data_IF_459391192017
#
_entry.id   IF_459391192017
#
_cell.length_a   1.000
_cell.length_b   1.000
_cell.length_c   1.000
_cell.angle_alpha   90.00
_cell.angle_beta   90.00
_cell.angle_gamma   90.00
#
_symmetry.space_group_name_H-M   'P 1'
#
loop_
_entity.id
_entity.type
_entity.pdbx_description
1 polymer ?
#
# COMPACT_ATOMS: atom_id res chain seq x y z
N UNK A 1 -12.94 0.97 8.09
CA UNK A 1 -12.66 1.73 9.30
C UNK A 1 -10.83 0.64 9.80
N UNK A 2 -10.20 1.90 9.73
CA UNK A 2 -8.48 1.86 10.19
C UNK A 2 -8.58 0.98 11.94
N UNK A 3 -7.94 -0.38 11.85
CA UNK A 3 -8.00 -0.87 13.15
C UNK A 3 -6.45 -0.05 13.98
N UNK A 4 -5.70 0.20 13.00
CA UNK A 4 -3.62 1.09 13.64
C UNK A 4 -3.90 2.27 13.71
N UNK A 5 -3.29 3.25 14.46
CA UNK A 5 -3.71 4.33 14.63
C UNK A 5 -3.45 5.15 13.66
N UNK A 6 -2.27 4.86 12.67
CA UNK A 6 -1.78 5.53 11.50
C UNK A 6 -2.37 4.49 10.29
N UNK A 7 -2.99 3.66 10.37
CA UNK A 7 -3.23 2.74 9.22
C UNK A 7 -3.22 3.27 8.04
N UNK A 8 -2.71 3.01 6.76
CA UNK A 8 -3.48 3.57 5.46
C UNK A 8 -3.11 2.04 4.33
N UNK A 9 -4.12 2.91 3.29
CA UNK A 9 -4.57 1.96 2.42
C UNK A 9 -3.60 2.67 1.02
N UNK A 10 -3.08 2.19 0.13
CA UNK A 10 -2.56 2.95 -0.93
C UNK A 10 -3.12 1.62 -2.64
N UNK A 11 -3.83 2.35 -3.20
CA UNK A 11 -4.48 1.95 -4.15
C UNK A 11 -4.31 2.69 -5.75
N UNK A 12 -4.57 1.66 -6.65
CA UNK A 12 -4.30 2.88 -7.65
C UNK A 12 -5.78 3.35 -8.45
N UNK A 13 -5.64 4.58 -8.73
CA UNK A 13 -7.04 4.69 -9.64
C UNK A 13 -7.59 4.26 -10.78
N UNK A 14 -7.35 3.55 -11.30
CA UNK A 14 -7.37 2.44 -12.41
C UNK A 14 -7.67 1.24 -12.03
N UNK A 15 -8.67 0.95 -12.18
CA UNK A 15 -8.87 -0.72 -12.03
C UNK A 15 -7.84 -1.81 -12.62
N UNK A 16 -7.74 -2.53 -11.68
CA UNK A 16 -6.78 -3.40 -12.25
C UNK A 16 -6.32 -4.86 -11.09
N UNK A 17 -6.18 -6.03 -10.90
CA UNK A 17 -6.51 -6.84 -9.85
C UNK A 17 -4.95 -7.39 -9.74
N UNK A 18 -3.80 -7.16 -10.39
CA UNK A 18 -2.42 -7.48 -10.10
C UNK A 18 -1.61 -6.49 -10.63
N UNK A 19 -0.25 -6.56 -10.27
CA UNK A 19 0.67 -5.63 -10.19
C UNK A 19 1.10 -6.22 -11.79
N UNK A 20 1.73 -7.30 -11.87
CA UNK A 20 1.71 -7.72 -13.43
C UNK A 20 1.17 -6.57 -14.86
N UNK A 21 -0.19 -6.00 -14.75
CA UNK A 21 -0.91 -5.01 -15.84
C UNK A 21 -0.41 -3.96 -15.06
N UNK A 22 0.20 -3.16 -14.23
CA UNK A 22 0.44 -1.81 -14.01
C UNK A 22 1.61 -1.36 -15.31
N UNK A 23 0.66 -0.07 -15.88
CA UNK A 23 1.80 0.69 -16.27
C UNK A 23 2.85 1.14 -16.31
N UNK A 24 4.11 1.67 -17.14
CA UNK A 24 5.17 1.95 -16.70
C UNK A 24 5.00 3.25 -15.75
N UNK A 25 3.85 4.25 -15.93
CA UNK A 25 3.85 5.73 -15.49
C UNK A 25 3.34 5.14 -13.66
N UNK A 26 2.37 4.24 -13.58
CA UNK A 26 1.95 3.57 -12.36
C UNK A 26 2.97 3.02 -11.02
N UNK A 27 3.43 2.40 -11.79
CA UNK A 27 5.11 1.68 -11.05
C UNK A 27 6.03 2.91 -10.71
N UNK A 28 6.25 3.65 -11.50
CA UNK A 28 6.74 5.04 -11.05
C UNK A 28 6.18 5.89 -10.51
N UNK A 29 4.41 5.96 -10.16
CA UNK A 29 4.04 6.89 -9.53
C UNK A 29 3.78 6.01 -8.43
N UNK A 30 4.04 4.34 -8.55
CA UNK A 30 4.06 3.94 -6.95
C UNK A 30 5.23 3.99 -6.29
N UNK A 31 6.16 4.70 -6.50
CA UNK A 31 7.13 4.25 -6.18
C UNK A 31 7.53 5.61 -5.69
N UNK A 32 6.86 6.61 -6.28
CA UNK A 32 7.21 8.02 -5.37
C UNK A 32 5.96 8.37 -4.36
N UNK A 33 4.79 7.42 -4.66
CA UNK A 33 3.76 7.73 -3.47
C UNK A 33 4.47 7.05 -2.41
N UNK A 34 4.95 5.45 -2.25
CA UNK A 34 5.91 4.94 -1.38
C UNK A 34 7.07 5.41 -0.17
N UNK A 35 7.23 6.43 -1.15
CA UNK A 35 8.71 7.04 -0.81
C UNK A 35 7.84 7.85 -0.32
N UNK A 36 7.26 9.23 -0.32
CA UNK A 36 6.73 10.07 0.76
C UNK A 36 5.83 9.72 1.78
N UNK A 37 5.43 8.07 1.73
CA UNK A 37 4.27 7.90 2.58
C UNK A 37 5.38 7.61 3.42
N UNK A 38 6.39 6.60 3.82
CA UNK A 38 7.40 6.05 4.40
C UNK A 38 8.09 7.45 5.17
N UNK A 39 8.19 8.21 4.27
CA UNK A 39 8.72 9.48 5.00
C UNK A 39 7.78 10.49 5.74
N UNK A 40 7.11 10.55 5.71
CA UNK A 40 5.77 11.08 6.49
C UNK A 40 5.82 9.88 7.62
N UNK A 41 5.36 9.10 8.07
CA UNK A 41 5.78 7.65 9.00
C UNK A 41 6.91 8.17 9.43
N UNK A 42 8.45 8.56 9.03
CA UNK A 42 9.35 8.85 10.06
C UNK A 42 9.31 10.22 10.56
N UNK A 43 9.08 11.52 10.08
CA UNK A 43 8.54 12.51 10.54
C UNK A 43 7.73 12.45 11.68
N UNK A 44 6.69 11.58 11.49
CA UNK A 44 5.39 11.46 12.23
C UNK A 44 6.18 11.64 13.74
N UNK A 45 6.96 11.41 14.66
CA UNK A 45 7.63 11.13 15.61
C UNK A 45 9.23 11.16 15.57
N UNK A 46 9.59 11.76 14.36
CA UNK A 46 10.96 11.46 13.61
C UNK A 46 12.38 10.19 14.59
N UNK A 47 11.70 9.55 14.10
CA UNK A 47 12.15 7.90 14.33
C UNK A 47 12.16 6.61 13.07
N UNK A 48 12.46 6.19 12.84
CA UNK A 48 12.49 5.02 11.92
C UNK A 48 11.42 4.09 12.27
N UNK A 49 10.16 4.76 11.88
CA UNK A 49 8.76 4.13 11.73
C UNK A 49 8.31 2.86 11.57
N UNK A 50 8.53 1.82 12.30
CA UNK A 50 8.10 0.28 12.41
C UNK A 50 6.82 -0.27 11.62
N UNK A 51 6.34 -0.81 10.44
CA UNK A 51 5.29 -0.82 10.19
C UNK A 51 5.49 -2.54 9.44
N UNK A 52 4.53 -3.03 9.76
CA UNK A 52 4.20 -4.24 8.46
C UNK A 52 3.72 -3.93 7.57
N UNK A 53 3.63 -4.25 5.91
CA UNK A 53 2.58 -3.81 5.09
C UNK A 53 2.87 -5.03 4.34
N UNK A 54 1.32 -5.49 3.40
CA UNK A 54 1.55 -6.59 1.88
C UNK A 54 0.52 -5.73 0.77
N UNK A 55 0.78 -6.12 0.04
CA UNK A 55 0.00 -6.09 -1.25
C UNK A 55 -1.01 -7.39 -1.00
N UNK A 56 -2.20 -6.63 -1.30
CA UNK A 56 -3.17 -7.65 -1.64
C UNK A 56 -3.98 -7.29 -3.58
N UNK A 57 -3.38 -8.47 -4.27
CA UNK A 57 -3.91 -9.21 -5.41
C UNK A 57 -4.91 -9.60 -5.65
N UNK A 58 -5.20 -10.26 -6.85
CA UNK A 58 -5.85 -11.61 -7.27
C UNK A 58 -5.24 -12.83 -7.36
N UNK A 59 -5.37 -13.82 -6.75
CA UNK A 59 -4.99 -14.94 -6.42
C UNK A 59 -4.53 -15.70 -7.67
N UNK A 60 -3.51 -16.30 -7.61
CA UNK A 60 -2.16 -16.63 -8.36
C UNK A 60 -2.85 -18.13 -9.01
N UNK A 61 -3.55 -18.18 -9.95
CA UNK A 61 -3.53 -19.72 -10.84
C UNK A 61 -5.22 -20.11 -9.94
N UNK A 62 -5.91 -19.41 -9.45
CA UNK A 62 -7.38 -19.51 -9.66
C UNK A 62 -8.83 -18.93 -10.62
N UNK A 63 -7.81 -18.78 -12.12
CA UNK A 63 -8.76 -18.15 -13.30
C UNK A 63 -9.09 -16.96 -13.02
N UNK A 64 -10.17 -15.76 -13.49
CA UNK A 64 -9.88 -14.03 -13.59
C UNK A 64 -10.61 -13.83 -12.84
N UNK A 65 -10.45 -13.15 -12.01
CA UNK A 65 -11.18 -12.38 -10.78
C UNK A 65 -11.40 -10.74 -11.25
N UNK A 66 -11.98 -10.62 -11.87
CA UNK A 66 -12.14 -9.04 -12.44
C UNK A 66 -13.10 -8.36 -11.36
N UNK A 67 -13.74 -8.84 -9.80
CA UNK A 67 -14.07 -8.32 -8.81
C UNK A 67 -12.97 -7.78 -7.99
N UNK A 68 -11.30 -8.14 -7.93
CA UNK A 68 -10.46 -7.81 -7.43
C UNK A 68 -9.75 -6.80 -7.81
N UNK A 69 -9.41 -5.71 -6.69
CA UNK A 69 -8.74 -4.71 -7.08
C UNK A 69 -7.44 -4.63 -6.13
N UNK A 70 -6.11 -4.11 -6.99
CA UNK A 70 -5.07 -4.34 -6.37
C UNK A 70 -4.87 -3.35 -5.63
N UNK A 71 -4.57 -3.69 -4.35
CA UNK A 71 -4.35 -2.81 -2.98
C UNK A 71 -3.20 -3.22 -2.04
N UNK A 72 -2.59 -2.08 -1.25
CA UNK A 72 -1.99 -2.26 -0.32
C UNK A 72 -2.00 -1.80 1.29
N UNK A 73 -1.82 -2.40 2.36
CA UNK A 73 -2.25 -1.90 3.39
C UNK A 73 -0.67 -1.47 4.37
N UNK A 74 -0.82 -0.79 5.23
CA UNK A 74 0.41 -0.29 6.00
C UNK A 74 -0.51 -0.70 7.54
N UNK A 75 0.19 -1.51 8.80
CA UNK A 75 -0.55 -1.68 9.90
C UNK A 75 0.79 -1.25 10.89
N UNK A 76 1.00 0.36 11.05
CA UNK A 76 1.77 1.17 11.91
C UNK A 76 1.57 0.85 13.20
N UNK A 77 2.43 0.11 14.03
CA UNK A 77 2.04 -0.15 15.64
C UNK A 77 2.10 1.09 16.72
N UNK A 78 2.69 2.37 16.06
CA UNK A 78 3.17 3.06 17.06
C UNK A 78 1.97 4.19 17.51
N UNK A 79 1.44 4.72 18.45
CA UNK A 79 0.42 5.58 19.14
C UNK A 79 0.49 6.71 19.61
N UNK A 80 2.16 6.65 20.26
CA UNK A 80 2.34 8.14 21.09
C UNK A 80 4.32 7.94 21.55
N UNK A 81 4.44 9.11 20.98
CA UNK A 81 6.03 9.17 21.53
C UNK A 81 6.33 9.47 22.90
#
# INVERSE_FOLDING_TARGET
>A
WAVWPFETMVLPKRHFASMPVMAQLEIEALGNLLQRLTACYDRLFEVSFPYSMGFHQEPVNDGLHPEWHLHAHFYPPLLRS
#
